data_IF_630634301455
#
_entry.id   IF_630634301455
#
_cell.length_a   1.000
_cell.length_b   1.000
_cell.length_c   1.000
_cell.angle_alpha   90.00
_cell.angle_beta   90.00
_cell.angle_gamma   90.00
#
_symmetry.space_group_name_H-M   'P 1'
#
loop_
_entity.id
_entity.type
_entity.pdbx_description
1 polymer ?
#
# COMPACT_ATOMS: atom_id res chain seq x y z
N UNK A 1 15.24 -19.47 47.15
CA UNK A 1 15.18 -19.52 45.83
C UNK A 1 14.25 -19.79 45.05
N UNK A 2 13.49 -20.77 44.88
CA UNK A 2 12.72 -20.95 43.94
C UNK A 2 11.52 -19.92 43.48
N UNK A 3 10.90 -19.12 44.53
CA UNK A 3 10.42 -18.20 44.25
C UNK A 3 10.24 -16.62 43.07
N UNK A 4 11.72 -16.18 43.32
CA UNK A 4 11.94 -15.13 42.57
C UNK A 4 12.73 -15.39 41.26
N UNK A 5 12.52 -16.71 41.22
CA UNK A 5 12.60 -16.69 39.21
C UNK A 5 11.42 -16.85 38.31
N UNK A 6 10.18 -16.92 39.21
CA UNK A 6 8.80 -17.18 38.22
C UNK A 6 8.45 -15.85 38.57
N UNK A 7 8.75 -14.60 38.87
CA UNK A 7 8.50 -12.96 39.31
C UNK A 7 9.23 -12.44 38.05
N UNK A 8 10.17 -13.09 37.60
CA UNK A 8 11.11 -12.09 36.20
C UNK A 8 10.45 -12.91 34.95
N UNK A 9 10.03 -14.17 34.81
CA UNK A 9 9.03 -14.87 33.78
C UNK A 9 7.83 -14.51 33.41
N UNK A 10 7.45 -13.77 34.49
CA UNK A 10 5.96 -13.67 34.56
C UNK A 10 5.91 -11.80 33.81
N UNK A 11 7.07 -11.07 34.14
CA UNK A 11 7.17 -9.65 33.75
C UNK A 11 7.78 -9.40 32.52
N UNK A 12 8.35 -10.92 31.96
CA UNK A 12 8.88 -10.38 30.15
C UNK A 12 7.65 -10.77 29.07
N UNK A 13 6.44 -10.79 29.27
CA UNK A 13 5.36 -11.42 28.77
C UNK A 13 4.20 -10.17 28.80
N UNK A 14 4.54 -8.78 29.39
CA UNK A 14 3.38 -8.08 29.39
C UNK A 14 3.57 -7.20 28.20
N UNK A 15 4.97 -6.99 27.50
CA UNK A 15 5.36 -6.05 26.62
C UNK A 15 4.77 -6.19 24.73
N UNK A 16 4.08 -7.12 25.07
CA UNK A 16 3.92 -7.23 23.77
C UNK A 16 2.32 -7.03 22.86
N UNK A 17 1.60 -6.76 23.56
CA UNK A 17 0.53 -6.17 23.29
C UNK A 17 0.04 -4.86 23.01
N UNK A 18 0.68 -4.08 22.78
CA UNK A 18 0.97 -2.56 22.26
C UNK A 18 0.93 -2.33 20.64
N UNK A 19 0.11 -1.74 19.98
CA UNK A 19 0.21 -1.23 18.77
C UNK A 19 1.13 -0.46 18.44
N UNK A 20 1.86 -0.25 17.19
CA UNK A 20 2.78 0.44 17.38
C UNK A 20 2.29 2.03 17.60
N UNK A 21 3.28 3.00 17.93
CA UNK A 21 2.44 4.32 18.33
C UNK A 21 2.57 5.20 17.04
N UNK A 22 1.42 5.92 17.23
CA UNK A 22 0.78 6.64 15.75
C UNK A 22 1.87 7.92 15.77
N UNK A 23 2.71 8.30 17.03
CA UNK A 23 3.17 9.32 17.13
C UNK A 23 4.88 9.77 15.72
N UNK A 24 4.78 10.69 15.03
CA UNK A 24 5.55 10.92 14.57
C UNK A 24 5.08 10.16 13.11
N UNK A 25 3.90 10.21 12.60
CA UNK A 25 3.84 10.08 11.00
C UNK A 25 3.34 11.32 10.56
N UNK A 26 3.24 11.27 9.62
CA UNK A 26 3.57 12.61 8.38
C UNK A 26 1.73 12.32 8.46
N UNK A 27 0.77 13.13 8.46
CA UNK A 27 -0.27 13.31 8.06
C UNK A 27 -0.56 13.66 6.36
N UNK A 28 -1.45 12.72 5.52
CA UNK A 28 -0.99 12.60 4.24
C UNK A 28 -2.23 12.81 3.81
N UNK A 29 -2.96 14.08 2.86
CA UNK A 29 -4.07 14.22 2.68
C UNK A 29 -4.25 13.59 0.94
N UNK A 30 -5.34 13.38 0.60
CA UNK A 30 -5.60 13.41 -0.85
C UNK A 30 -5.66 14.83 -1.37
N UNK A 31 -4.92 14.84 -2.44
CA UNK A 31 -4.99 16.24 -3.26
C UNK A 31 -5.63 16.71 -4.03
N UNK A 32 -7.00 17.18 -3.76
CA UNK A 32 -8.47 17.67 -4.76
C UNK A 32 -7.98 19.20 -4.89
N UNK A 33 -6.60 18.68 -6.09
CA UNK A 33 -6.10 20.61 -6.58
C UNK A 33 -6.49 20.85 -7.59
N UNK A 34 -6.71 22.12 -8.09
CA UNK A 34 -7.05 22.27 -9.63
C UNK A 34 -5.66 21.79 -10.46
N UNK A 35 -4.76 21.73 -10.50
CA UNK A 35 -3.66 21.33 -11.15
C UNK A 35 -4.25 19.86 -11.09
N UNK A 36 -4.95 18.88 -10.89
CA UNK A 36 -5.52 17.86 -11.05
C UNK A 36 -6.57 17.71 -12.64
N UNK A 37 -7.09 19.22 -12.38
CA UNK A 37 -8.28 18.79 -13.72
C UNK A 37 -7.43 19.49 -14.83
N UNK A 38 -6.09 20.14 -14.79
CA UNK A 38 -5.12 20.11 -15.86
C UNK A 38 -4.44 19.41 -16.30
N UNK A 39 -4.83 18.26 -15.87
CA UNK A 39 -3.95 17.00 -16.08
C UNK A 39 -4.47 16.65 -17.33
N UNK A 40 -3.98 15.43 -18.80
CA UNK A 40 -5.03 15.25 -19.92
C UNK A 40 -6.25 13.99 -19.26
N UNK A 41 -5.95 13.00 -18.24
CA UNK A 41 -6.63 12.94 -17.68
C UNK A 41 -8.40 13.55 -16.92
N UNK A 42 -8.02 14.86 -16.20
CA UNK A 42 -8.45 15.89 -16.29
C UNK A 42 -9.72 16.64 -17.17
N UNK A 43 -8.54 16.45 -18.15
CA UNK A 43 -9.03 17.51 -19.44
C UNK A 43 -10.24 16.47 -20.36
N UNK A 44 -9.49 15.21 -20.37
CA UNK A 44 -10.50 14.09 -20.76
C UNK A 44 -11.59 13.98 -20.14
N UNK A 45 -12.01 14.06 -18.83
CA UNK A 45 -13.42 13.84 -18.22
C UNK A 45 -14.04 15.25 -18.38
N UNK A 46 -13.40 16.54 -18.38
CA UNK A 46 -14.35 17.98 -18.19
C UNK A 46 -15.34 17.96 -18.86
N UNK A 47 -15.64 17.39 -20.36
CA UNK A 47 -17.09 18.34 -20.76
C UNK A 47 -17.95 17.40 -20.38
N UNK A 48 -17.90 15.24 -19.99
CA UNK A 48 -18.83 14.74 -19.17
C UNK A 48 -18.99 15.75 -17.86
N UNK A 49 -18.03 15.81 -17.33
CA UNK A 49 -18.30 16.99 -15.66
C UNK A 49 -18.88 17.78 -15.77
N UNK A 50 -19.04 18.64 -16.86
CA UNK A 50 -19.54 19.58 -17.57
C UNK A 50 -21.58 19.53 -17.45
N UNK A 51 -22.07 18.50 -18.03
CA UNK A 51 -22.72 18.18 -18.45
C UNK A 51 -23.55 17.80 -17.09
N UNK A 52 -23.00 17.05 -15.95
CA UNK A 52 -23.49 16.70 -15.16
C UNK A 52 -22.58 17.14 -13.52
N UNK A 53 -23.22 18.84 -13.43
CA UNK A 53 -23.12 19.59 -12.20
C UNK A 53 -23.02 18.88 -11.02
N UNK A 54 -21.86 19.31 -9.93
CA UNK A 54 -22.44 18.48 -8.36
C UNK A 54 -22.47 16.62 -8.50
N UNK A 55 -22.51 15.75 -9.30
CA UNK A 55 -22.34 14.87 -9.47
C UNK A 55 -21.00 14.12 -9.50
N UNK A 56 -20.70 12.88 -9.22
CA UNK A 56 -19.81 12.10 -8.94
C UNK A 56 -19.96 10.87 -10.30
N UNK A 57 -19.17 10.81 -11.21
CA UNK A 57 -18.92 9.62 -12.48
C UNK A 57 -18.34 8.65 -11.96
N UNK A 58 -19.23 7.19 -12.05
CA UNK A 58 -18.52 6.21 -11.70
C UNK A 58 -18.80 5.03 -13.11
N UNK A 59 -17.98 4.13 -13.05
CA UNK A 59 -17.99 3.36 -14.18
C UNK A 59 -17.54 1.87 -13.46
N UNK A 60 -18.25 0.93 -13.58
CA UNK A 60 -18.09 -0.39 -13.03
C UNK A 60 -17.63 -1.26 -14.19
N UNK A 61 -16.54 -1.82 -13.43
CA UNK A 61 -15.48 -2.64 -14.36
C UNK A 61 -15.93 -4.36 -13.53
N UNK A 62 -16.67 -4.79 -14.34
CA UNK A 62 -17.26 -6.40 -13.79
C UNK A 62 -16.02 -7.44 -14.17
N UNK A 63 -15.12 -7.03 -15.57
CA UNK A 63 -14.55 -8.02 -16.05
C UNK A 63 -13.34 -8.07 -15.33
N UNK A 64 -12.47 -9.11 -14.73
CA UNK A 64 -11.82 -8.42 -13.72
C UNK A 64 -10.01 -8.38 -14.21
N UNK A 65 -9.98 -8.29 -15.92
CA UNK A 65 -9.45 -8.75 -16.45
C UNK A 65 -8.78 -6.90 -17.19
N UNK A 66 -9.96 -6.24 -17.37
CA UNK A 66 -10.27 -5.21 -18.03
C UNK A 66 -10.15 -4.36 -16.35
N UNK A 67 -10.57 -4.67 -15.39
CA UNK A 67 -10.17 -4.07 -14.17
C UNK A 67 -9.06 -4.13 -13.66
N UNK A 68 -8.02 -4.84 -14.49
CA UNK A 68 -6.26 -4.72 -14.00
C UNK A 68 -5.73 -3.93 -14.57
N UNK A 69 -6.10 -4.02 -15.92
CA UNK A 69 -6.04 -3.32 -16.98
C UNK A 69 -5.98 -1.57 -16.87
N UNK A 70 -6.98 -1.34 -16.72
CA UNK A 70 -7.24 0.10 -16.31
C UNK A 70 -6.78 0.56 -15.06
N UNK A 71 -6.41 -0.66 -14.09
CA UNK A 71 -5.64 0.25 -12.83
C UNK A 71 -4.46 0.44 -13.17
N UNK A 72 -3.25 -0.04 -14.23
CA UNK A 72 -2.23 -0.06 -14.78
C UNK A 72 -2.01 0.88 -16.06
N UNK A 73 -3.44 0.78 -16.73
CA UNK A 73 -3.54 1.96 -17.87
C UNK A 73 -3.46 3.79 -16.80
N UNK A 74 -4.04 3.91 -15.61
CA UNK A 74 -4.63 4.28 -15.01
C UNK A 74 -2.90 5.15 -13.60
N UNK A 75 -2.35 4.41 -13.69
CA UNK A 75 -0.92 4.63 -13.17
C UNK A 75 0.13 4.79 -14.16
N UNK A 76 -0.33 4.45 -15.58
CA UNK A 76 0.56 4.96 -16.22
C UNK A 76 0.34 6.16 -16.96
N UNK A 77 -0.68 6.89 -17.07
CA UNK A 77 -1.27 7.85 -17.20
C UNK A 77 -1.48 9.13 -16.23
N UNK A 78 -1.09 8.62 -14.63
CA UNK A 78 -1.11 9.63 -13.69
C UNK A 78 -0.06 10.61 -14.25
N UNK A 79 -0.66 12.06 -13.85
CA UNK A 79 0.92 13.19 -14.28
C UNK A 79 1.16 13.87 -12.57
N UNK A 80 0.05 13.75 -11.93
CA UNK A 80 0.21 14.56 -10.47
C UNK A 80 0.36 13.69 -9.07
N UNK A 81 -0.62 12.84 -8.71
CA UNK A 81 -0.79 11.81 -7.80
C UNK A 81 -1.09 10.24 -8.26
N UNK A 82 -0.64 9.41 -6.87
CA UNK A 82 -1.57 7.98 -7.36
C UNK A 82 -1.68 7.68 -6.18
N UNK A 83 -2.81 7.40 -5.56
CA UNK A 83 -3.26 6.78 -4.13
C UNK A 83 -3.62 5.37 -4.62
N UNK A 84 -3.06 4.55 -3.88
CA UNK A 84 -3.37 2.70 -4.01
C UNK A 84 -3.54 2.36 -2.72
N UNK A 85 -5.08 1.37 -2.27
CA UNK A 85 -5.14 1.11 -1.31
C UNK A 85 -5.35 -0.32 -1.55
N UNK A 86 -5.04 -1.50 -1.10
CA UNK A 86 -5.64 -2.88 -0.96
C UNK A 86 -5.69 -3.28 0.58
N UNK A 87 -6.82 -4.55 0.56
CA UNK A 87 -6.27 -5.46 0.92
C UNK A 87 -5.31 -6.47 1.46
N UNK A 88 -5.25 -7.05 -0.06
CA UNK A 88 -4.69 -8.52 -0.46
C UNK A 88 -3.70 -8.05 -1.43
N UNK A 89 -2.46 -7.89 -1.25
CA UNK A 89 -1.15 -7.97 -2.33
C UNK A 89 0.00 -9.31 -2.27
N UNK A 90 -0.08 -9.77 -3.21
CA UNK A 90 0.83 -11.26 -3.45
C UNK A 90 1.82 -11.02 -4.03
N UNK A 91 3.05 -11.14 -3.59
CA UNK A 91 4.29 -11.72 -4.44
C UNK A 91 4.04 -12.50 -5.88
N UNK A 92 2.88 -12.13 -6.65
CA UNK A 92 2.90 -12.82 -7.94
C UNK A 92 3.12 -11.79 -9.08
N UNK A 93 2.64 -12.64 -10.55
CA UNK A 93 3.06 -11.84 -11.70
C UNK A 93 1.98 -10.25 -11.60
N UNK A 94 0.87 -10.21 -10.85
CA UNK A 94 -0.12 -9.18 -10.97
C UNK A 94 0.16 -8.11 -10.10
N UNK A 95 0.53 -8.87 -8.96
CA UNK A 95 1.09 -7.96 -7.58
C UNK A 95 2.75 -7.06 -8.04
N UNK A 96 3.74 -7.64 -9.21
CA UNK A 96 4.77 -7.42 -9.15
C UNK A 96 4.31 -6.20 -10.39
N UNK A 97 3.92 -6.42 -11.05
CA UNK A 97 3.04 -5.59 -12.04
C UNK A 97 2.92 -4.23 -11.81
N UNK A 98 1.54 -4.44 -11.03
CA UNK A 98 1.36 -3.20 -10.53
C UNK A 98 2.48 -2.27 -9.40
N UNK A 99 3.50 -2.99 -8.78
CA UNK A 99 4.20 -2.76 -7.91
C UNK A 99 5.27 -2.15 -9.07
N UNK A 100 5.41 -2.38 -10.13
CA UNK A 100 6.07 -1.80 -11.32
C UNK A 100 5.51 -0.48 -11.67
N UNK A 101 4.44 -0.48 -12.08
CA UNK A 101 4.11 0.95 -12.67
C UNK A 101 3.73 1.53 -11.05
N UNK A 102 3.82 1.77 -10.16
CA UNK A 102 3.94 2.63 -9.49
C UNK A 102 5.23 2.83 -9.04
N UNK A 103 6.59 2.10 -9.54
CA UNK A 103 7.70 2.44 -9.23
C UNK A 103 8.04 3.41 -10.68
N UNK A 104 7.24 2.75 -11.57
CA UNK A 104 7.64 3.67 -12.89
C UNK A 104 6.49 4.99 -12.47
N UNK A 105 5.52 5.37 -11.87
CA UNK A 105 4.97 6.74 -11.85
C UNK A 105 5.93 7.45 -10.84
N UNK A 106 6.31 7.01 -10.01
CA UNK A 106 7.23 7.74 -9.17
C UNK A 106 8.19 7.95 -9.86
N UNK A 107 8.87 7.32 -10.41
CA UNK A 107 10.36 7.58 -11.79
C UNK A 107 10.13 9.02 -12.54
N UNK A 108 8.42 8.95 -12.81
CA UNK A 108 8.13 10.12 -13.60
C UNK A 108 7.82 11.74 -12.50
N UNK A 109 7.90 11.51 -11.41
CA UNK A 109 8.10 12.28 -9.73
C UNK A 109 6.44 12.40 -9.73
N UNK A 110 5.92 11.52 -9.93
CA UNK A 110 4.09 11.63 -9.95
C UNK A 110 4.51 10.70 -7.89
N UNK A 111 3.72 11.63 -6.91
CA UNK A 111 3.57 11.72 -5.81
C UNK A 111 2.71 9.95 -5.73
N UNK A 112 3.18 9.06 -5.13
CA UNK A 112 2.63 7.66 -4.81
C UNK A 112 2.18 7.85 -3.67
N UNK A 113 1.32 7.17 -3.08
CA UNK A 113 0.70 6.67 -1.76
C UNK A 113 -0.13 4.86 -1.76
N UNK A 114 0.78 4.38 -1.23
CA UNK A 114 0.22 3.04 -1.05
C UNK A 114 -0.07 2.24 0.50
N UNK A 115 -1.13 2.13 0.24
CA UNK A 115 -1.52 1.36 1.95
C UNK A 115 -2.09 0.09 1.94
N UNK A 116 -1.31 -0.76 2.30
CA UNK A 116 -1.41 -1.97 2.19
C UNK A 116 -2.50 -2.55 3.79
N UNK A 117 -2.87 -3.65 3.68
CA UNK A 117 -3.31 -4.28 5.34
C UNK A 117 -1.68 -5.32 5.59
N UNK A 118 -1.34 -5.34 6.28
CA UNK A 118 -0.07 -5.91 6.72
C UNK A 118 -0.38 -7.68 6.76
N UNK A 119 -1.78 -7.83 6.78
CA UNK A 119 -1.70 -9.49 6.42
C UNK A 119 -2.31 -9.46 5.17
N UNK A 120 -0.77 -9.96 4.71
CA UNK A 120 -0.81 -11.01 3.20
C UNK A 120 0.32 -10.16 2.57
N UNK A 121 1.43 -9.69 3.32
CA UNK A 121 2.64 -8.61 2.62
C UNK A 121 3.93 -9.93 2.67
N UNK A 122 3.49 -10.73 3.18
CA UNK A 122 4.78 -12.02 3.05
C UNK A 122 5.49 -12.12 1.96
N UNK A 123 7.06 -11.52 2.16
CA UNK A 123 7.68 -11.67 0.52
C UNK A 123 8.07 -10.61 -0.21
N UNK A 124 7.25 -9.38 -0.01
CA UNK A 124 7.24 -8.18 -0.33
C UNK A 124 8.53 -6.92 0.26
N UNK A 125 8.27 -7.68 1.67
CA UNK A 125 9.41 -6.28 2.46
C UNK A 125 10.23 -5.75 2.04
N UNK A 126 11.54 -6.60 1.34
CA UNK A 126 12.09 -5.89 0.30
C UNK A 126 11.45 -5.21 -0.38
N UNK A 127 11.04 -5.53 -1.51
CA UNK A 127 10.41 -4.55 -2.64
C UNK A 127 9.83 -3.25 -2.21
N UNK A 128 8.73 -3.61 -1.01
CA UNK A 128 8.36 -2.55 -0.47
C UNK A 128 9.01 -1.26 0.51
N UNK A 129 10.45 -1.76 0.99
CA UNK A 129 11.17 -0.99 1.52
C UNK A 129 11.88 -0.06 0.27
N UNK A 130 12.42 -0.75 -0.88
CA UNK A 130 12.55 0.08 -1.66
C UNK A 130 11.83 1.36 -2.61
N UNK A 131 10.55 0.72 -2.92
CA UNK A 131 9.66 1.61 -3.43
C UNK A 131 9.71 2.92 -2.57
N UNK A 132 9.17 2.45 -1.15
CA UNK A 132 9.29 3.60 0.23
C UNK A 132 10.56 4.59 0.30
N UNK A 133 11.40 4.19 -0.40
CA UNK A 133 12.87 4.48 -0.40
C UNK A 133 13.07 5.74 -1.62
N UNK A 134 11.93 6.50 -2.34
CA UNK A 134 11.78 6.88 -3.53
C UNK A 134 11.61 8.36 -2.79
N UNK A 135 11.48 9.35 -2.76
CA UNK A 135 11.52 10.42 -2.28
C UNK A 135 10.24 11.26 -2.19
N UNK A 136 9.09 10.97 -3.49
CA UNK A 136 7.96 11.07 -3.82
C UNK A 136 6.74 9.89 -3.34
N UNK A 137 7.38 8.65 -2.64
CA UNK A 137 5.97 7.53 -2.59
C UNK A 137 6.50 7.69 -0.87
N UNK A 138 5.03 6.81 -0.65
CA UNK A 138 4.50 6.69 0.59
C UNK A 138 3.90 5.30 1.06
N UNK A 139 4.70 4.23 1.39
CA UNK A 139 3.98 3.06 1.56
C UNK A 139 3.57 3.25 2.91
N UNK A 140 2.50 2.81 3.18
CA UNK A 140 2.19 2.65 4.79
C UNK A 140 1.16 1.02 4.65
N UNK A 141 1.57 0.49 6.14
CA UNK A 141 0.93 -0.74 6.22
C UNK A 141 -0.44 -0.17 7.58
N UNK A 142 -1.14 -0.88 7.60
CA UNK A 142 -2.38 -0.86 8.01
C UNK A 142 -2.39 -2.11 9.14
N UNK A 143 -3.30 -2.57 10.41
CA UNK A 143 -3.30 -3.41 10.81
C UNK A 143 -2.02 -4.22 11.22
N UNK A 144 -0.79 -3.48 12.05
CA UNK A 144 0.36 -4.84 12.01
C UNK A 144 0.18 -5.96 12.82
N UNK A 145 0.52 -6.81 12.34
CA UNK A 145 0.69 -8.00 12.98
C UNK A 145 2.03 -8.95 13.31
N UNK A 146 2.50 -8.76 14.16
CA UNK A 146 4.06 -8.75 14.44
C UNK A 146 4.16 -10.47 14.68
N UNK A 147 3.17 -10.80 15.99
CA UNK A 147 3.07 -12.11 15.93
C UNK A 147 3.23 -13.11 14.73
N UNK A 148 1.98 -12.49 13.70
CA UNK A 148 1.86 -13.38 12.39
C UNK A 148 3.22 -13.38 11.45
N UNK A 149 3.79 -11.83 11.19
CA UNK A 149 4.80 -11.96 10.74
C UNK A 149 5.87 -12.71 11.27
N UNK A 150 6.72 -13.05 12.53
CA UNK A 150 7.10 -14.08 13.34
C UNK A 150 7.28 -15.27 12.99
N UNK A 151 5.82 -15.71 13.32
CA UNK A 151 5.37 -17.00 12.42
C UNK A 151 5.30 -17.32 10.94
N UNK A 152 5.57 -16.17 10.26
CA UNK A 152 5.35 -16.68 8.75
C UNK A 152 6.99 -16.85 8.35
N UNK A 153 7.62 -16.16 8.89
CA UNK A 153 9.59 -15.81 9.33
C UNK A 153 9.52 -17.51 9.05
N UNK A 154 9.13 -17.62 10.73
CA UNK A 154 9.72 -19.37 10.93
C UNK A 154 9.42 -20.68 9.78
N UNK A 155 8.45 -20.35 8.95
CA UNK A 155 7.53 -21.26 8.61
C UNK A 155 8.59 -20.98 7.02
N UNK A 156 9.17 -19.83 6.28
CA UNK A 156 9.84 -19.84 4.95
C UNK A 156 11.01 -20.32 5.34
N UNK A 157 11.56 -20.72 6.28
CA UNK A 157 13.08 -21.31 6.57
C UNK A 157 12.79 -22.93 6.47
N UNK A 158 11.67 -23.48 6.34
CA UNK A 158 11.19 -25.14 6.22
C UNK A 158 10.94 -25.61 4.80
N UNK A 159 10.85 -24.54 3.93
CA UNK A 159 10.51 -24.85 2.58
C UNK A 159 11.72 -24.49 1.54
N UNK A 160 12.75 -24.44 2.34
CA UNK A 160 14.05 -24.22 1.49
C UNK A 160 15.09 -26.04 1.60
N UNK A 161 14.08 -26.82 2.23
CA UNK A 161 15.19 -27.97 1.94
C UNK A 161 14.40 -29.22 1.66
N UNK A 162 14.05 -29.28 0.61
CA UNK A 162 13.23 -30.26 0.13
C UNK A 162 13.49 -30.58 -1.44
#
# INVERSE_FOLDING_TARGET
>A
MLRSGIAIIAAGLVSSCGLPPLDNRSESQATMTQEGLDTRLGQSLAPLAAQHPGLSGVLPLTDSLDAFAARILLIAAAERSVDVQYYIWRDDITGNLLLRALHDAAQRKVRVRLLLDDNGTNGLDSKLALLNAEPNVEVRLFNPFPLLRAYQSGRGSLRQTG
#
